data_IF_626111417139
#
_entry.id   IF_626111417139
#
_cell.length_a   1.000
_cell.length_b   1.000
_cell.length_c   1.000
_cell.angle_alpha   90.00
_cell.angle_beta   90.00
_cell.angle_gamma   90.00
#
_symmetry.space_group_name_H-M   'P 1'
#
loop_
_entity.id
_entity.type
_entity.pdbx_description
1 polymer ?
#
# COMPACT_ATOMS: atom_id res chain seq x y z
N UNK A 1 -10.40 -18.79 2.25
CA UNK A 1 -10.07 -19.89 2.46
C UNK A 1 -9.06 -19.78 2.89
N UNK A 2 -8.84 -21.57 3.66
CA UNK A 2 -7.67 -21.22 4.77
C UNK A 2 -7.32 -22.75 4.01
N UNK A 3 -5.90 -22.86 3.60
CA UNK A 3 -5.20 -24.07 2.94
C UNK A 3 -4.24 -24.65 3.75
N UNK A 4 -3.38 -25.22 4.59
CA UNK A 4 -2.68 -25.76 4.80
C UNK A 4 -2.32 -27.41 4.79
N UNK A 5 -1.57 -27.91 4.75
CA UNK A 5 -0.67 -29.66 4.65
C UNK A 5 -1.70 -30.77 5.95
N UNK A 6 -1.81 -30.17 6.84
CA UNK A 6 -1.84 -29.96 8.08
C UNK A 6 -4.11 -30.36 7.56
N UNK A 7 -3.79 -29.95 7.15
CA UNK A 7 -5.37 -30.08 6.35
C UNK A 7 -5.93 -31.29 5.79
N UNK A 8 -7.38 -32.62 6.17
CA UNK A 8 -7.22 -34.17 5.32
C UNK A 8 -7.75 -33.74 4.30
N UNK A 9 -7.83 -32.58 3.69
CA UNK A 9 -9.21 -32.25 2.79
C UNK A 9 -8.37 -31.22 2.00
N UNK A 10 -6.69 -30.87 1.96
CA UNK A 10 -5.80 -29.50 1.45
C UNK A 10 -6.07 -30.03 0.36
N UNK A 11 -5.83 -31.01 -0.86
CA UNK A 11 -5.69 -31.38 -1.77
C UNK A 11 -7.21 -31.04 -3.01
N UNK A 12 -8.21 -31.08 -2.06
CA UNK A 12 -9.72 -30.80 -2.51
C UNK A 12 -9.98 -29.21 -2.58
N UNK A 13 -8.99 -28.55 -1.55
CA UNK A 13 -9.26 -26.87 -1.40
C UNK A 13 -8.38 -26.28 -2.43
N UNK A 14 -7.36 -27.42 -2.51
CA UNK A 14 -6.17 -26.84 -3.56
C UNK A 14 -6.85 -26.47 -4.83
N UNK A 15 -7.29 -27.87 -5.11
CA UNK A 15 -8.32 -27.78 -6.87
C UNK A 15 -9.56 -26.74 -6.47
N UNK A 16 -10.09 -26.34 -5.39
CA UNK A 16 -10.92 -25.76 -5.66
C UNK A 16 -10.20 -23.95 -6.03
N UNK A 17 -9.26 -24.13 -5.44
CA UNK A 17 -8.51 -22.94 -5.55
C UNK A 17 -8.07 -22.38 -7.17
N UNK A 18 -7.06 -23.70 -7.56
CA UNK A 18 -6.71 -23.36 -9.21
C UNK A 18 -8.26 -23.06 -9.65
N UNK A 19 -9.30 -23.72 -9.82
CA UNK A 19 -10.41 -23.76 -10.33
C UNK A 19 -10.71 -22.09 -10.53
N UNK A 20 -10.80 -21.39 -8.90
CA UNK A 20 -11.07 -19.72 -9.05
C UNK A 20 -9.91 -19.16 -9.43
N UNK A 21 -8.78 -19.26 -9.43
CA UNK A 21 -7.81 -18.57 -10.22
C UNK A 21 -8.04 -18.74 -11.88
N UNK A 22 -8.25 -19.68 -12.56
CA UNK A 22 -8.68 -19.98 -13.52
C UNK A 22 -10.50 -18.74 -13.71
N UNK A 23 -11.43 -19.48 -13.00
CA UNK A 23 -12.61 -18.45 -13.30
C UNK A 23 -12.48 -16.88 -13.42
N UNK A 24 -11.47 -16.45 -13.58
CA UNK A 24 -11.27 -14.46 -13.45
C UNK A 24 -11.95 -13.87 -12.54
N UNK A 25 -11.84 -14.38 -11.30
CA UNK A 25 -12.02 -14.23 -10.07
C UNK A 25 -10.78 -13.30 -9.36
N UNK A 26 -11.29 -12.24 -8.99
CA UNK A 26 -9.76 -11.13 -8.11
C UNK A 26 -9.49 -12.35 -7.12
N UNK A 27 -8.19 -12.54 -6.85
CA UNK A 27 -8.24 -13.40 -6.14
C UNK A 27 -6.53 -12.57 -5.20
N UNK A 28 -7.04 -12.56 -3.95
CA UNK A 28 -6.35 -11.95 -3.17
C UNK A 28 -5.15 -13.12 -2.05
N UNK A 29 -4.40 -13.25 -1.77
CA UNK A 29 -3.39 -14.63 -1.79
C UNK A 29 -3.05 -14.47 -0.50
N UNK A 30 -2.67 -15.15 0.87
CA UNK A 30 -1.51 -14.67 1.36
C UNK A 30 -0.84 -16.08 1.59
N UNK A 31 0.09 -15.84 1.53
CA UNK A 31 1.50 -17.11 1.47
C UNK A 31 2.18 -16.91 2.66
N UNK A 32 2.48 -17.99 3.56
CA UNK A 32 2.50 -18.03 4.91
C UNK A 32 3.34 -19.07 5.05
N UNK A 33 4.33 -19.50 6.14
CA UNK A 33 5.43 -20.58 6.47
C UNK A 33 4.95 -20.06 8.21
N UNK A 34 5.14 -21.64 8.51
CA UNK A 34 5.39 -21.75 10.24
C UNK A 34 6.79 -21.07 10.88
N UNK A 35 6.81 -21.22 11.94
CA UNK A 35 7.19 -20.09 12.12
C UNK A 35 7.91 -19.00 12.70
N UNK A 36 6.99 -18.27 11.19
CA UNK A 36 7.07 -16.96 10.63
C UNK A 36 7.05 -16.08 11.55
N UNK A 37 7.22 -15.48 12.36
CA UNK A 37 7.00 -14.14 13.27
C UNK A 37 6.24 -13.15 12.53
N UNK A 38 6.35 -12.85 11.49
CA UNK A 38 5.55 -11.97 10.25
C UNK A 38 4.81 -12.21 9.88
N UNK A 39 4.07 -13.08 9.67
CA UNK A 39 3.24 -13.60 9.42
C UNK A 39 2.55 -14.07 10.54
N UNK A 40 2.58 -14.68 11.77
CA UNK A 40 2.25 -14.51 12.92
C UNK A 40 1.22 -13.15 13.18
N UNK A 41 2.22 -12.19 12.95
CA UNK A 41 1.48 -11.01 13.19
C UNK A 41 0.37 -10.23 12.52
N UNK A 42 0.39 -10.60 11.24
CA UNK A 42 -0.21 -10.75 9.58
C UNK A 42 -1.48 -10.99 9.50
N UNK A 43 -1.50 -12.21 9.95
CA UNK A 43 -2.46 -13.24 10.06
C UNK A 43 -3.88 -12.33 10.97
N UNK A 44 -3.93 -11.99 11.69
CA UNK A 44 -4.89 -11.65 12.72
C UNK A 44 -5.78 -10.36 11.78
N UNK A 45 -4.71 -9.42 11.02
CA UNK A 45 -5.88 -8.07 10.30
C UNK A 45 -5.78 -9.03 9.12
N UNK A 46 -5.33 -9.75 8.42
CA UNK A 46 -5.57 -10.75 6.98
C UNK A 46 -6.95 -11.31 7.44
N UNK A 47 -7.28 -11.98 8.75
CA UNK A 47 -8.56 -12.50 9.29
C UNK A 47 -9.77 -11.91 9.27
N UNK A 48 -9.39 -10.44 9.35
CA UNK A 48 -10.45 -9.29 10.20
C UNK A 48 -11.02 -8.78 8.31
N UNK A 49 -10.03 -8.91 7.77
CA UNK A 49 -10.92 -8.46 6.18
C UNK A 49 -11.89 -9.23 5.55
N UNK A 50 -11.86 -10.77 5.76
CA UNK A 50 -12.86 -11.61 5.42
C UNK A 50 -14.42 -11.49 5.76
N UNK A 51 -14.16 -10.50 7.01
CA UNK A 51 -15.98 -10.29 7.40
C UNK A 51 -16.34 -8.70 6.82
N UNK A 52 -15.28 -8.12 5.86
CA UNK A 52 -15.79 -6.89 5.97
C UNK A 52 -15.56 -6.82 4.71
N UNK A 53 -15.45 -7.50 3.41
CA UNK A 53 -15.31 -7.68 2.32
C UNK A 53 -16.03 -8.55 1.33
N UNK A 54 -16.65 -9.42 1.87
CA UNK A 54 -17.37 -10.15 1.27
C UNK A 54 -18.83 -9.93 0.93
N UNK A 55 -19.31 -9.35 1.91
CA UNK A 55 -21.01 -8.58 1.42
C UNK A 55 -20.53 -7.69 0.31
N UNK A 56 -19.61 -6.87 0.56
CA UNK A 56 -19.49 -5.55 -0.46
C UNK A 56 -18.85 -6.12 -2.03
N UNK A 57 -18.69 -7.35 -2.02
CA UNK A 57 -17.50 -7.65 -3.31
C UNK A 57 -17.87 -9.45 -3.36
N UNK A 58 -18.93 -9.74 -3.92
CA UNK A 58 -18.83 -11.08 -4.59
C UNK A 58 -18.06 -12.09 -5.38
N UNK A 59 -16.99 -10.80 -6.28
CA UNK A 59 -16.82 -11.89 -6.97
C UNK A 59 -14.74 -11.79 -6.46
N UNK A 60 -14.74 -11.71 -5.35
CA UNK A 60 -13.01 -11.82 -4.42
C UNK A 60 -13.13 -12.85 -3.92
N UNK A 61 -11.98 -14.22 -3.95
CA UNK A 61 -11.81 -14.74 -2.68
C UNK A 61 -9.91 -14.15 -2.54
N UNK A 62 -10.45 -14.52 -0.92
CA UNK A 62 -9.21 -14.28 0.10
C UNK A 62 -8.94 -15.48 0.43
N UNK A 63 -7.79 -15.57 0.21
CA UNK A 63 -6.99 -16.68 0.61
C UNK A 63 -5.97 -16.38 1.24
N UNK A 64 -5.81 -17.90 1.95
CA UNK A 64 -4.44 -18.11 3.01
C UNK A 64 -3.81 -19.38 2.94
N UNK A 65 -2.56 -19.32 2.20
CA UNK A 65 -2.23 -20.64 1.59
C UNK A 65 -0.59 -21.07 2.07
N UNK A 66 -0.48 -22.51 2.80
CA UNK A 66 0.71 -22.75 3.57
C UNK A 66 2.59 -22.78 2.51
N UNK A 67 3.14 -21.84 1.74
CA UNK A 67 3.90 -22.59 1.53
C UNK A 67 4.37 -23.37 1.14
N UNK A 68 4.35 -24.89 1.82
CA UNK A 68 4.76 -25.95 1.25
C UNK A 68 4.10 -26.93 0.28
N UNK A 69 2.63 -25.99 -0.19
CA UNK A 69 1.67 -26.51 -0.78
C UNK A 69 1.66 -25.00 -2.51
N UNK A 70 2.76 -24.85 -2.04
CA UNK A 70 3.20 -23.52 -3.42
C UNK A 70 3.51 -24.18 -4.73
N UNK A 71 4.03 -25.44 -4.62
CA UNK A 71 4.05 -26.01 -6.11
C UNK A 71 2.85 -26.71 -6.69
N UNK A 72 2.10 -27.06 -6.02
CA UNK A 72 0.63 -27.42 -6.57
C UNK A 72 -0.14 -26.42 -6.76
N UNK A 73 -0.05 -24.56 -6.61
CA UNK A 73 -0.61 -23.83 -6.97
C UNK A 73 -0.42 -23.36 -8.68
N UNK A 74 -1.72 -23.01 -9.50
CA UNK A 74 -1.28 -22.77 -10.79
C UNK A 74 -1.99 -21.17 -10.74
N UNK A 75 -0.92 -20.63 -11.99
CA UNK A 75 -1.49 -19.14 -12.12
C UNK A 75 -0.93 -17.86 -11.11
N UNK A 76 -0.70 -18.77 -10.07
CA UNK A 76 0.27 -17.64 -8.65
C UNK A 76 1.18 -16.70 -8.91
N UNK A 77 2.23 -17.04 -9.66
CA UNK A 77 3.44 -16.46 -10.39
C UNK A 77 4.63 -17.24 -9.66
N UNK A 78 5.86 -16.78 -9.52
CA UNK A 78 7.29 -17.68 -8.75
C UNK A 78 7.16 -17.69 -7.33
N UNK A 79 7.50 -18.51 -7.24
CA UNK A 79 7.79 -18.96 -5.35
C UNK A 79 8.38 -17.48 -5.03
N UNK A 80 7.81 -17.48 -3.59
CA UNK A 80 7.84 -15.73 -2.94
C UNK A 80 9.61 -16.18 -2.53
N UNK A 81 10.44 -15.09 -2.45
CA UNK A 81 12.05 -15.09 -1.81
C UNK A 81 11.83 -14.76 -0.14
N UNK A 82 10.71 -14.53 -0.33
CA UNK A 82 10.43 -14.45 2.04
C UNK A 82 8.91 -14.03 2.09
N UNK A 83 8.30 -15.02 3.74
CA UNK A 83 7.32 -14.48 4.18
C UNK A 83 7.11 -13.43 5.02
N UNK A 84 6.00 -13.09 5.06
CA UNK A 84 5.06 -13.23 4.73
C UNK A 84 4.26 -12.84 2.94
N UNK A 85 3.99 -13.28 2.03
CA UNK A 85 3.99 -13.18 0.78
C UNK A 85 2.39 -13.09 0.32
N UNK A 86 2.47 -11.24 -0.09
CA UNK A 86 0.84 -11.05 -0.22
C UNK A 86 0.81 -10.95 -1.96
N UNK A 87 -0.68 -11.23 -2.39
CA UNK A 87 -0.54 -10.85 -3.47
C UNK A 87 -1.90 -10.96 -4.17
N UNK A 88 -2.30 -9.79 -5.52
CA UNK A 88 -3.40 -9.79 -6.06
C UNK A 88 -3.19 -10.62 -7.69
N UNK A 89 -4.30 -11.45 -7.78
CA UNK A 89 -3.83 -12.19 -9.03
C UNK A 89 -4.93 -11.96 -9.56
N UNK A 90 -5.19 -11.61 -10.71
CA UNK A 90 -6.49 -11.70 -11.59
C UNK A 90 -6.20 -11.85 -13.40
N UNK A 91 -6.66 -12.89 -13.74
CA UNK A 91 -5.95 -13.57 -15.27
C UNK A 91 -4.63 -13.50 -15.45
N UNK A 92 -3.82 -12.67 -15.91
CA UNK A 92 -2.33 -12.73 -16.30
C UNK A 92 -2.01 -11.74 -15.49
N UNK A 93 -2.81 -10.63 -14.22
CA UNK A 93 -2.45 -9.51 -13.91
C UNK A 93 -1.69 -10.51 -12.16
N UNK A 94 -0.50 -10.80 -11.40
CA UNK A 94 0.06 -10.97 -10.25
C UNK A 94 0.90 -9.31 -9.64
N UNK A 95 0.32 -8.78 -8.47
CA UNK A 95 0.93 -8.18 -8.31
C UNK A 95 1.20 -8.46 -6.54
N UNK A 96 2.69 -8.18 -6.19
CA UNK A 96 2.30 -8.22 -4.18
C UNK A 96 2.29 -7.09 -4.06
N UNK A 97 1.70 -7.21 -2.77
CA UNK A 97 1.47 -5.87 -1.91
C UNK A 97 2.19 -4.81 -1.26
N UNK A 98 3.13 -5.38 -1.65
CA UNK A 98 4.72 -4.86 -1.10
C UNK A 98 4.86 -3.92 -2.38
N UNK A 99 4.53 -4.27 -3.87
CA UNK A 99 4.64 -3.12 -5.13
C UNK A 99 3.42 -2.80 -5.36
N UNK A 100 2.49 -2.85 -4.66
CA UNK A 100 1.18 -1.81 -4.65
C UNK A 100 1.68 -0.43 -4.74
N UNK A 101 0.70 0.17 -5.56
CA UNK A 101 0.90 1.78 -5.65
C UNK A 101 0.04 2.90 -4.23
N UNK A 102 -0.38 1.95 -3.39
CA UNK A 102 -0.90 2.49 -1.88
C UNK A 102 -0.21 2.76 -1.48
N UNK A 103 -0.20 4.09 -0.56
CA UNK A 103 0.74 4.84 0.36
C UNK A 103 1.33 3.99 1.56
N UNK A 104 -0.08 3.48 2.35
CA UNK A 104 0.36 3.02 3.41
C UNK A 104 0.35 1.30 3.47
N UNK A 105 1.29 0.66 3.94
CA UNK A 105 2.09 -0.97 3.50
C UNK A 105 2.31 -1.01 4.90
N UNK A 106 1.75 -1.14 5.96
CA UNK A 106 1.53 -1.82 7.15
C UNK A 106 1.15 -2.83 7.39
N UNK A 107 0.77 -3.47 6.55
CA UNK A 107 -0.34 -4.91 6.94
C UNK A 107 -0.99 -4.65 7.66
N UNK A 108 -1.94 -3.68 8.08
CA UNK A 108 -2.72 -3.61 9.00
C UNK A 108 -4.45 -3.76 8.00
N UNK A 109 -5.67 -3.97 8.74
CA UNK A 109 -6.45 -4.37 7.99
C UNK A 109 -6.95 -3.04 7.23
N UNK A 110 -6.83 -1.81 7.30
CA UNK A 110 -7.17 -0.57 6.65
C UNK A 110 -6.68 -0.40 5.23
N UNK A 111 -4.75 -0.96 5.37
CA UNK A 111 -4.10 -1.24 4.42
C UNK A 111 -4.72 -2.21 4.01
N UNK A 112 -5.06 -3.45 3.81
CA UNK A 112 -5.50 -4.56 2.92
C UNK A 112 -6.82 -3.65 2.43
N UNK A 113 -7.76 -3.32 3.21
CA UNK A 113 -9.03 -2.91 2.78
C UNK A 113 -8.27 -1.93 1.22
N UNK A 114 -7.87 -0.71 1.52
CA UNK A 114 -7.43 0.11 0.52
C UNK A 114 -6.69 -0.46 -0.79
N UNK A 115 -6.00 -1.44 -0.27
CA UNK A 115 -5.31 -1.96 -1.16
C UNK A 115 -6.34 -3.08 -2.19
N UNK A 116 -7.44 -3.88 -1.72
CA UNK A 116 -8.47 -4.62 -2.39
C UNK A 116 -9.24 -3.76 -3.05
N UNK A 117 -9.85 -2.74 -2.68
CA UNK A 117 -10.45 -1.50 -2.93
C UNK A 117 -9.92 -0.78 -4.26
N UNK A 118 -8.38 -0.92 -4.61
CA UNK A 118 -7.55 -0.18 -5.49
C UNK A 118 -7.60 -1.11 -6.73
N UNK A 119 -7.77 -2.74 -6.28
CA UNK A 119 -8.10 -3.21 -7.34
C UNK A 119 -9.54 -3.93 -7.81
N UNK A 120 -10.43 -3.50 -7.53
CA UNK A 120 -11.60 -3.75 -7.61
C UNK A 120 -12.35 -2.57 -8.41
N UNK A 121 -11.91 -1.27 -8.21
CA UNK A 121 -12.18 0.05 -8.83
C UNK A 121 -12.19 0.04 -10.31
N UNK A 122 -13.26 -0.17 -11.29
CA UNK A 122 -13.01 -0.40 -13.00
C UNK A 122 -12.28 1.15 -13.01
N UNK A 123 -11.62 0.39 -14.26
CA UNK A 123 -11.06 1.33 -14.65
C UNK A 123 -11.71 2.59 -15.84
N UNK A 124 -12.69 2.93 -15.42
CA UNK A 124 -13.80 4.16 -15.80
C UNK A 124 -13.57 5.20 -15.29
N UNK A 125 -12.45 6.04 -15.52
CA UNK A 125 -12.37 7.41 -15.16
C UNK A 125 -12.03 7.41 -13.56
N UNK A 126 -10.44 6.82 -13.35
CA UNK A 126 -9.58 7.37 -12.23
C UNK A 126 -9.09 8.75 -12.65
N UNK A 127 -10.30 9.66 -12.44
CA UNK A 127 -9.64 11.18 -11.89
C UNK A 127 -8.54 11.01 -11.27
N UNK A 128 -7.16 11.22 -10.76
CA UNK A 128 -6.64 11.45 -10.46
C UNK A 128 -6.86 12.24 -8.81
N UNK A 129 -7.83 11.11 -8.41
CA UNK A 129 -8.30 11.66 -7.06
C UNK A 129 -7.40 10.50 -5.86
N UNK A 130 -6.11 11.02 -5.67
CA UNK A 130 -5.44 10.48 -4.77
C UNK A 130 -5.71 10.81 -3.58
N UNK A 131 -5.84 9.34 -2.60
CA UNK A 131 -6.69 9.37 -1.20
C UNK A 131 -6.02 11.28 -0.81
N UNK A 132 -7.20 11.82 -0.44
CA UNK A 132 -6.76 13.09 0.33
C UNK A 132 -6.13 12.68 1.51
N UNK A 133 -4.95 12.12 1.58
CA UNK A 133 -3.89 12.10 2.48
C UNK A 133 -3.33 13.45 2.99
N UNK A 134 -4.00 14.18 4.08
CA UNK A 134 -3.81 15.12 4.64
C UNK A 134 -1.53 15.25 4.75
N UNK A 135 -1.65 15.30 3.54
CA UNK A 135 -0.02 15.78 3.25
C UNK A 135 0.06 16.98 4.03
N UNK A 136 0.26 16.26 4.97
CA UNK A 136 1.49 17.81 5.44
C UNK A 136 1.95 17.95 4.61
N UNK A 137 1.63 19.46 3.83
CA UNK A 137 2.27 20.02 2.82
C UNK A 137 3.73 19.98 2.90
N UNK A 138 4.41 19.37 1.92
CA UNK A 138 5.70 19.59 2.12
C UNK A 138 5.59 21.23 0.98
N UNK A 139 5.55 21.90 1.95
CA UNK A 139 5.58 23.24 1.50
C UNK A 139 7.31 23.17 0.85
N UNK A 140 7.30 22.66 0.12
CA UNK A 140 7.75 23.75 -1.22
C UNK A 140 7.99 24.48 -0.96
N UNK A 141 8.90 25.71 -0.21
CA UNK A 141 9.23 26.58 -0.27
C UNK A 141 8.83 27.71 -1.36
N UNK A 142 7.67 28.22 -1.70
CA UNK A 142 7.70 28.99 -2.67
C UNK A 142 8.74 30.33 -2.94
N UNK A 143 8.46 31.16 -3.42
CA UNK A 143 9.58 32.62 -3.70
C UNK A 143 8.35 33.44 -2.52
N UNK A 144 9.31 33.77 -1.64
CA UNK A 144 8.22 34.47 -0.22
C UNK A 144 7.58 35.92 -1.57
N UNK A 145 6.10 36.40 -1.73
CA UNK A 145 5.87 37.08 -2.50
C UNK A 145 6.31 38.60 -2.18
N UNK A 146 6.71 39.46 -3.07
CA UNK A 146 6.85 40.83 -3.09
C UNK A 146 6.55 41.43 -1.60
N UNK A 147 5.08 41.68 -1.45
CA UNK A 147 3.92 42.00 -0.70
C UNK A 147 4.56 41.55 0.64
N UNK A 148 4.93 39.68 0.95
CA UNK A 148 5.22 39.59 2.24
C UNK A 148 7.22 39.56 2.56
N UNK A 149 8.01 40.03 1.29
CA UNK A 149 9.26 40.24 1.59
C UNK A 149 9.31 42.13 2.22
N UNK A 150 8.23 42.89 1.84
CA UNK A 150 8.40 43.90 2.22
C UNK A 150 7.96 44.07 3.43
N UNK A 151 6.43 43.35 4.17
CA UNK A 151 6.28 43.28 5.41
C UNK A 151 7.52 42.52 6.48
N UNK A 152 8.45 42.30 6.32
CA UNK A 152 9.69 41.89 6.97
C UNK A 152 10.01 42.85 8.04
N UNK A 153 9.98 43.23 8.96
CA UNK A 153 10.65 43.98 9.96
C UNK A 153 12.34 43.65 10.03
N UNK A 154 13.03 44.12 9.36
CA UNK A 154 14.30 43.98 9.62
C UNK A 154 15.03 44.90 10.45
N UNK A 155 14.62 45.57 11.27
CA UNK A 155 14.81 45.93 12.83
C UNK A 155 14.70 45.19 13.79
N UNK A 156 13.73 43.88 13.50
CA UNK A 156 13.95 42.47 14.58
C UNK A 156 13.48 41.82 14.02
N UNK A 157 14.11 41.09 13.22
CA UNK A 157 14.02 39.69 12.35
C UNK A 157 13.46 38.44 13.31
N UNK A 158 12.18 37.53 13.15
CA UNK A 158 11.51 36.47 13.88
C UNK A 158 12.00 35.25 12.91
N UNK A 159 12.89 34.67 13.89
CA UNK A 159 13.25 33.18 12.75
C UNK A 159 14.16 32.79 11.61
N UNK A 160 14.71 32.30 11.60
CA UNK A 160 15.75 31.80 10.62
C UNK A 160 15.65 32.54 9.19
N UNK A 161 14.72 32.36 8.27
CA UNK A 161 14.60 32.75 7.18
C UNK A 161 14.14 34.39 7.12
N UNK A 162 13.55 34.83 8.37
CA UNK A 162 13.09 36.41 7.91
C UNK A 162 14.70 36.94 8.55
N UNK A 163 15.66 36.64 9.53
CA UNK A 163 17.40 36.89 9.01
C UNK A 163 17.99 36.59 8.37
N UNK A 164 17.73 35.17 7.87
CA UNK A 164 18.74 35.30 6.20
C UNK A 164 18.28 36.34 5.53
N UNK A 165 17.10 36.54 4.98
CA UNK A 165 16.84 37.74 4.46
C UNK A 165 16.72 38.62 4.71
N UNK A 166 16.85 39.67 5.74
CA UNK A 166 17.49 40.88 6.45
C UNK A 166 18.65 40.32 6.09
N UNK A 167 19.87 40.12 6.54
CA UNK A 167 21.09 39.96 6.04
C UNK A 167 21.78 40.03 4.57
N UNK A 168 20.84 39.36 3.69
CA UNK A 168 20.78 39.00 2.48
C UNK A 168 21.06 40.76 1.73
N UNK A 169 19.72 41.06 2.43
CA UNK A 169 19.29 43.06 1.58
C UNK A 169 20.35 43.51 2.32
N UNK A 170 21.15 43.88 3.49
CA UNK A 170 21.75 44.63 4.24
C UNK A 170 23.67 44.09 3.31
N UNK A 171 23.62 43.08 3.00
CA UNK A 171 24.70 42.45 2.05
C UNK A 171 24.72 43.35 0.51
N UNK A 172 23.59 43.17 -0.10
CA UNK A 172 23.39 43.87 -1.44
C UNK A 172 23.60 45.51 -1.29
N UNK A 173 23.19 45.78 -0.05
CA UNK A 173 23.30 47.66 0.11
C UNK A 173 24.56 48.02 0.01
N UNK A 174 25.26 47.10 0.72
CA UNK A 174 26.62 47.16 0.66
C UNK A 174 27.65 47.16 -0.14
N UNK A 175 26.81 46.59 -1.88
CA UNK A 175 27.64 46.05 -2.75
C UNK A 175 28.44 44.64 -2.56
N UNK A 176 28.28 43.76 -1.11
CA UNK A 176 29.10 42.65 -1.07
C UNK A 176 28.36 41.28 -1.61
N UNK A 177 27.87 41.14 -2.89
CA UNK A 177 27.09 40.05 -2.97
C UNK A 177 26.36 40.42 -4.70
#
# INVERSE_FOLDING_TARGET
>A
MYIDPSLPNHNVLIKKFNEQVVSGKHIFLFLFMDGCGPCSQTKPEWKKIKNSLKKAYPNIVVAEINQQLFKSLHGVGKEPMGYPCLRYIHHTTIEEYENSGIYKKDRSTESFVVWIESKLANKSHYHRGGYRINKTRRIKGGKWSLKYKRSINCKRPHGFSKKQHCRSKRLRLLGKL
#
